data_IF_003247262155
#
_entry.id   IF_003247262155
#
_cell.length_a   1.000
_cell.length_b   1.000
_cell.length_c   1.000
_cell.angle_alpha   90.00
_cell.angle_beta   90.00
_cell.angle_gamma   90.00
#
_symmetry.space_group_name_H-M   'P 1'
#
loop_
_entity.id
_entity.type
_entity.pdbx_description
1 polymer ?
#
# COMPACT_ATOMS: atom_id res chain seq x y z
N UNK A 1 -30.84 63.40 -10.45
CA UNK A 1 -31.60 62.82 -9.57
C UNK A 1 -30.85 60.81 -9.87
N UNK A 2 -29.95 60.34 -9.53
CA UNK A 2 -29.52 59.09 -9.28
C UNK A 2 -31.00 58.33 -8.84
N UNK A 3 -32.14 57.59 -9.72
CA UNK A 3 -32.73 56.99 -8.77
C UNK A 3 -32.26 55.97 -7.81
N UNK A 4 -33.01 55.48 -6.84
CA UNK A 4 -32.19 54.62 -5.72
C UNK A 4 -31.86 53.18 -6.40
N UNK A 5 -32.37 52.34 -7.68
CA UNK A 5 -32.84 51.80 -8.50
C UNK A 5 -31.27 51.22 -9.30
N UNK A 6 -31.03 53.09 -9.60
CA UNK A 6 -29.49 52.70 -10.42
C UNK A 6 -27.77 52.62 -9.53
N UNK A 7 -28.60 52.84 -7.83
CA UNK A 7 -27.47 52.86 -7.15
C UNK A 7 -27.12 51.38 -6.96
N UNK A 8 -28.38 50.33 -6.52
CA UNK A 8 -28.62 49.04 -6.07
C UNK A 8 -27.32 48.79 -7.44
N UNK A 9 -28.21 49.05 -8.40
CA UNK A 9 -27.53 47.87 -9.49
C UNK A 9 -26.33 48.43 -9.76
N UNK A 10 -25.61 49.25 -9.58
CA UNK A 10 -24.39 49.50 -9.67
C UNK A 10 -23.56 48.79 -8.28
N UNK A 11 -23.47 48.98 -7.36
CA UNK A 11 -23.19 48.18 -6.16
C UNK A 11 -23.11 47.07 -6.32
N UNK A 12 -24.68 45.87 -6.57
CA UNK A 12 -24.52 44.77 -7.22
C UNK A 12 -22.98 44.62 -8.31
N UNK A 13 -23.35 45.01 -9.24
CA UNK A 13 -22.26 44.82 -9.81
C UNK A 13 -20.61 45.18 -9.75
N UNK A 14 -20.31 45.90 -8.59
CA UNK A 14 -19.28 46.13 -7.90
C UNK A 14 -18.80 45.04 -6.95
N UNK A 15 -20.17 44.18 -6.41
CA UNK A 15 -19.58 42.93 -5.53
C UNK A 15 -19.57 42.05 -6.49
N UNK A 16 -20.20 41.81 -7.25
CA UNK A 16 -20.00 40.54 -8.36
C UNK A 16 -18.41 40.84 -9.15
N UNK A 17 -17.93 42.23 -9.28
CA UNK A 17 -17.22 42.49 -9.97
C UNK A 17 -15.50 41.50 -9.02
N UNK A 18 -16.18 42.57 -7.81
CA UNK A 18 -15.26 42.02 -6.59
C UNK A 18 -15.02 40.36 -6.13
N UNK A 19 -16.26 39.47 -6.63
CA UNK A 19 -16.44 38.28 -6.25
C UNK A 19 -15.44 37.59 -7.00
N UNK A 20 -15.65 37.93 -8.94
CA UNK A 20 -14.86 37.15 -9.80
C UNK A 20 -13.42 37.25 -9.18
N UNK A 21 -13.07 38.54 -8.44
CA UNK A 21 -11.44 38.61 -8.61
C UNK A 21 -11.20 37.31 -7.49
N UNK A 22 -11.78 37.61 -6.19
CA UNK A 22 -11.43 36.61 -5.73
C UNK A 22 -11.32 35.15 -5.78
N UNK A 23 -12.75 34.73 -6.17
CA UNK A 23 -12.58 33.22 -6.86
C UNK A 23 -11.66 33.61 -7.82
N UNK A 24 -11.03 34.05 -8.58
CA UNK A 24 -9.31 33.90 -9.78
C UNK A 24 -8.26 33.52 -8.91
N UNK A 25 -8.55 34.81 -8.20
CA UNK A 25 -7.04 34.40 -6.97
C UNK A 25 -7.24 33.47 -5.99
N UNK A 26 -8.24 32.53 -5.54
CA UNK A 26 -8.48 31.44 -4.54
C UNK A 26 -8.46 30.62 -5.66
N UNK A 27 -8.30 30.33 -6.72
CA UNK A 27 -8.35 29.43 -7.76
C UNK A 27 -6.88 28.93 -7.70
N UNK A 28 -6.20 29.97 -7.75
CA UNK A 28 -4.72 30.45 -7.79
C UNK A 28 -4.02 30.02 -6.89
N UNK A 29 -4.35 29.52 -5.61
CA UNK A 29 -3.97 29.19 -4.24
C UNK A 29 -3.15 27.73 -4.32
N UNK A 30 -2.21 27.70 -3.71
CA UNK A 30 -1.92 26.18 -3.69
C UNK A 30 -1.75 26.00 -2.22
N UNK A 31 -1.87 26.42 -0.99
CA UNK A 31 -1.73 26.32 0.25
C UNK A 31 -2.79 27.07 0.99
N UNK A 32 -3.22 26.36 2.21
CA UNK A 32 -4.57 26.98 2.93
C UNK A 32 -3.87 28.14 3.51
N UNK A 33 -2.45 28.55 3.95
CA UNK A 33 -2.42 29.91 3.89
C UNK A 33 -2.32 30.99 3.01
N UNK A 34 -2.28 30.48 1.67
CA UNK A 34 -2.49 31.74 0.98
C UNK A 34 -3.70 31.75 0.36
N UNK A 35 -4.93 30.95 0.76
CA UNK A 35 -6.43 30.92 0.45
C UNK A 35 -6.77 31.74 1.75
N UNK A 36 -6.19 31.97 3.24
CA UNK A 36 -6.46 32.27 4.05
C UNK A 36 -5.75 34.04 3.84
N UNK A 37 -5.28 34.47 3.49
CA UNK A 37 -4.51 35.63 2.70
C UNK A 37 -5.63 36.20 1.52
N UNK A 38 -6.35 35.64 0.85
CA UNK A 38 -6.77 35.78 -0.13
C UNK A 38 -8.28 36.02 0.76
N UNK A 39 -8.82 35.57 1.47
CA UNK A 39 -9.72 35.53 1.97
C UNK A 39 -10.35 36.77 2.88
N UNK A 40 -8.95 36.85 4.18
CA UNK A 40 -8.94 38.11 4.59
C UNK A 40 -9.08 39.52 3.44
N UNK A 41 -8.18 39.32 2.35
CA UNK A 41 -8.37 40.59 2.11
C UNK A 41 -9.72 40.83 1.02
N UNK A 42 -10.02 39.74 0.66
CA UNK A 42 -11.31 39.97 -0.27
C UNK A 42 -12.85 40.34 0.38
N UNK A 43 -12.72 39.44 1.43
CA UNK A 43 -14.43 38.77 1.90
C UNK A 43 -14.75 40.46 2.71
N UNK A 44 -13.71 40.79 3.63
CA UNK A 44 -14.89 41.78 3.98
C UNK A 44 -15.07 42.88 3.01
N UNK A 45 -15.11 42.59 1.80
CA UNK A 45 -15.68 43.61 0.30
C UNK A 45 -16.88 43.07 -0.08
N UNK A 46 -17.18 41.44 0.19
CA UNK A 46 -18.35 40.91 -0.38
C UNK A 46 -19.36 40.94 1.28
N UNK A 47 -19.12 40.76 1.85
CA UNK A 47 -19.97 40.49 2.90
C UNK A 47 -19.43 41.15 4.00
N UNK A 48 -20.64 41.79 4.96
CA UNK A 48 -20.40 42.75 6.23
C UNK A 48 -21.19 41.49 7.18
N UNK A 49 -19.56 41.22 7.42
CA UNK A 49 -19.57 40.64 9.01
C UNK A 49 -18.21 40.79 10.15
N UNK A 50 -18.77 40.58 11.20
CA UNK A 50 -17.84 40.47 12.65
C UNK A 50 -16.68 39.19 12.46
N UNK A 51 -16.95 38.43 12.44
CA UNK A 51 -16.89 36.60 12.38
C UNK A 51 -17.80 35.85 10.92
N UNK A 52 -16.44 35.51 10.16
CA UNK A 52 -16.95 34.26 9.16
C UNK A 52 -16.03 33.07 9.39
N UNK A 53 -17.07 31.87 9.32
CA UNK A 53 -16.59 30.85 9.72
C UNK A 53 -17.12 30.05 8.71
N UNK A 54 -16.52 28.82 8.28
CA UNK A 54 -16.77 27.55 6.79
C UNK A 54 -16.02 26.18 7.68
N UNK A 55 -16.37 25.19 7.90
CA UNK A 55 -16.37 24.20 8.11
C UNK A 55 -17.24 23.33 7.16
N UNK A 56 -15.95 22.16 6.58
CA UNK A 56 -15.77 21.18 5.46
C UNK A 56 -15.67 20.34 5.90
N UNK A 57 -16.21 19.23 5.74
CA UNK A 57 -16.18 17.76 6.42
C UNK A 57 -15.24 16.66 5.53
N UNK A 58 -14.38 16.31 5.79
CA UNK A 58 -13.58 15.45 5.38
C UNK A 58 -13.37 14.27 5.79
N UNK A 59 -13.85 13.00 5.58
CA UNK A 59 -13.96 11.60 6.55
C UNK A 59 -14.09 11.54 7.67
N UNK A 60 -14.47 12.34 8.49
CA UNK A 60 -15.17 12.87 9.42
C UNK A 60 -13.72 13.89 10.66
N UNK A 61 -12.68 14.09 9.59
CA UNK A 61 -12.69 15.23 10.31
C UNK A 61 -12.92 16.63 9.44
N UNK A 62 -12.96 17.96 10.26
CA UNK A 62 -13.35 19.13 9.66
C UNK A 62 -12.30 19.82 9.89
N UNK A 63 -12.52 20.65 8.38
CA UNK A 63 -11.06 21.51 7.91
C UNK A 63 -11.99 22.66 8.05
N UNK A 64 -11.55 23.96 9.16
CA UNK A 64 -12.40 24.96 9.22
C UNK A 64 -11.41 26.23 9.20
N UNK A 65 -12.36 27.11 8.18
CA UNK A 65 -11.57 28.39 8.30
C UNK A 65 -12.52 29.31 9.23
N UNK A 66 -11.59 30.32 9.86
CA UNK A 66 -12.25 31.63 10.83
C UNK A 66 -11.70 32.27 10.83
N UNK A 67 -12.60 33.51 9.91
CA UNK A 67 -11.84 35.11 9.56
C UNK A 67 -12.14 36.10 10.77
N UNK A 68 -11.62 36.52 11.74
CA UNK A 68 -12.01 37.95 12.41
C UNK A 68 -11.48 39.15 12.35
N UNK A 69 -12.11 40.17 11.74
CA UNK A 69 -11.29 41.10 11.13
C UNK A 69 -10.35 40.75 10.06
N UNK A 70 -9.09 41.57 10.29
CA UNK A 70 -8.22 40.90 9.52
C UNK A 70 -6.97 39.98 9.35
N UNK A 71 -7.77 38.70 10.89
CA UNK A 71 -6.91 37.42 10.82
C UNK A 71 -7.70 36.36 10.17
N UNK A 72 -7.04 35.72 9.74
CA UNK A 72 -7.59 34.36 9.11
C UNK A 72 -7.02 33.14 9.71
N UNK A 73 -7.72 32.13 10.16
CA UNK A 73 -7.00 31.03 10.62
C UNK A 73 -7.81 29.59 10.06
N UNK A 74 -7.07 28.76 9.49
CA UNK A 74 -7.04 27.32 9.34
C UNK A 74 -7.02 26.28 10.29
N UNK A 75 -7.89 25.17 11.15
CA UNK A 75 -7.67 24.44 12.10
C UNK A 75 -8.11 23.40 11.55
N UNK A 76 -7.89 22.22 11.46
CA UNK A 76 -8.47 20.62 11.66
C UNK A 76 -8.81 20.54 12.87
N UNK A 77 -10.59 19.83 12.69
CA UNK A 77 -11.12 19.87 13.96
C UNK A 77 -11.75 18.21 13.80
N UNK A 78 -11.91 17.94 15.25
CA UNK A 78 -12.82 16.32 14.67
C UNK A 78 -14.12 16.85 15.35
N UNK A 79 -15.08 16.07 15.16
CA UNK A 79 -16.82 16.05 15.14
C UNK A 79 -17.45 16.86 16.29
N UNK A 80 -16.58 16.31 17.36
CA UNK A 80 -16.57 16.59 18.54
C UNK A 80 -16.10 17.85 19.10
N UNK A 81 -15.56 18.48 18.34
CA UNK A 81 -15.20 20.02 18.61
C UNK A 81 -15.68 21.24 17.65
N UNK A 82 -16.82 20.71 16.98
CA UNK A 82 -17.77 21.53 16.01
C UNK A 82 -18.59 22.59 17.24
N UNK A 83 -19.15 22.87 17.36
CA UNK A 83 -20.25 23.93 18.29
C UNK A 83 -21.56 23.54 18.03
N UNK A 84 -22.26 23.42 19.35
CA UNK A 84 -23.55 22.53 19.13
C UNK A 84 -24.47 23.42 17.86
N UNK A 85 -24.72 24.42 17.96
CA UNK A 85 -25.00 24.87 16.51
C UNK A 85 -24.56 24.23 15.55
N UNK A 86 -23.69 24.43 14.77
CA UNK A 86 -23.01 23.70 13.89
C UNK A 86 -24.09 22.07 13.53
N UNK A 87 -23.43 21.18 14.97
CA UNK A 87 -24.09 19.42 14.71
C UNK A 87 -25.64 19.75 14.65
N UNK A 88 -26.37 20.75 15.56
CA UNK A 88 -28.11 20.86 15.31
C UNK A 88 -28.36 20.89 13.92
N UNK A 89 -27.26 21.98 13.08
CA UNK A 89 -27.93 22.22 11.63
C UNK A 89 -27.27 21.07 11.23
N UNK A 90 -25.84 20.48 10.79
CA UNK A 90 -25.74 19.31 10.02
C UNK A 90 -26.60 18.25 9.77
N UNK A 91 -27.20 18.12 11.02
CA UNK A 91 -28.56 16.78 11.21
C UNK A 91 -29.48 17.47 10.74
N UNK A 92 -30.08 18.79 11.43
CA UNK A 92 -31.49 19.10 10.38
C UNK A 92 -31.21 19.58 9.51
N UNK A 93 -30.28 19.82 8.94
CA UNK A 93 -30.55 20.94 7.82
C UNK A 93 -31.75 22.34 8.00
N UNK A 94 -31.87 22.94 8.63
CA UNK A 94 -32.36 24.16 9.09
C UNK A 94 -31.43 25.10 9.32
N UNK A 95 -31.68 26.53 8.37
CA UNK A 95 -31.00 27.59 9.02
C UNK A 95 -30.98 28.11 10.38
N UNK A 96 -30.02 28.13 11.04
CA UNK A 96 -30.27 29.44 12.50
C UNK A 96 -29.86 30.19 12.54
N UNK A 97 -30.81 31.22 13.17
CA UNK A 97 -30.20 32.41 13.24
C UNK A 97 -30.55 32.80 14.81
N UNK A 98 -29.97 33.07 15.61
CA UNK A 98 -29.79 33.33 17.03
C UNK A 98 -28.85 34.36 17.35
N UNK A 99 -29.60 34.76 18.65
CA UNK A 99 -28.61 36.43 19.65
C UNK A 99 -27.82 35.69 20.51
N UNK A 100 -27.87 34.56 20.86
CA UNK A 100 -26.73 34.04 22.03
C UNK A 100 -25.42 33.53 21.12
N UNK A 101 -24.33 34.27 21.03
CA UNK A 101 -22.85 33.91 20.50
C UNK A 101 -22.32 32.88 21.05
N UNK A 102 -21.61 31.99 21.46
CA UNK A 102 -20.55 30.75 22.01
C UNK A 102 -19.75 31.58 22.68
N UNK A 103 -19.26 31.83 23.62
CA UNK A 103 -18.01 32.52 24.35
C UNK A 103 -17.08 32.49 23.47
N UNK A 104 -17.20 31.65 23.04
CA UNK A 104 -15.25 31.03 21.97
C UNK A 104 -15.07 31.90 20.85
N UNK A 105 -16.33 31.85 20.20
CA UNK A 105 -16.52 33.28 19.30
C UNK A 105 -16.45 34.68 19.47
N UNK A 106 -17.41 35.07 21.11
CA UNK A 106 -17.08 36.38 21.34
C UNK A 106 -16.10 36.20 21.66
N UNK A 107 -15.33 35.31 22.19
CA UNK A 107 -13.68 35.75 22.73
C UNK A 107 -12.80 36.28 21.65
N UNK A 108 -13.11 36.11 20.34
CA UNK A 108 -12.30 36.18 19.15
C UNK A 108 -12.45 37.57 18.56
N UNK A 109 -13.88 37.82 19.03
CA UNK A 109 -14.62 39.69 18.33
C UNK A 109 -14.32 40.55 19.81
N UNK A 110 -13.39 40.17 20.21
CA UNK A 110 -13.26 40.84 21.80
C UNK A 110 -13.02 42.55 21.33
N UNK A 111 -12.32 43.21 20.64
CA UNK A 111 -11.99 44.17 20.21
C UNK A 111 -13.28 45.15 19.71
N UNK A 112 -14.06 44.47 19.21
CA UNK A 112 -15.87 45.37 18.42
C UNK A 112 -16.36 45.10 19.60
N UNK A 113 -17.50 46.59 20.06
CA UNK A 113 -18.22 47.06 20.80
C UNK A 113 -19.73 46.59 19.86
N UNK A 114 -19.85 45.14 19.70
CA UNK A 114 -21.22 44.71 19.04
C UNK A 114 -22.82 44.79 19.78
N UNK A 115 -23.33 45.96 18.80
CA UNK A 115 -24.89 46.39 19.06
C UNK A 115 -25.64 45.27 18.59
N UNK A 116 -26.76 45.02 19.17
CA UNK A 116 -27.73 43.66 18.78
C UNK A 116 -27.01 42.79 18.18
N UNK A 117 -26.15 41.81 18.75
CA UNK A 117 -25.43 40.67 17.18
C UNK A 117 -26.39 39.82 17.10
N UNK A 118 -26.56 38.96 15.92
CA UNK A 118 -26.91 37.93 15.56
C UNK A 118 -25.74 36.77 14.84
N UNK A 119 -25.94 36.04 15.18
CA UNK A 119 -25.51 34.85 14.63
C UNK A 119 -25.74 33.93 13.47
N UNK A 120 -25.85 34.20 12.27
CA UNK A 120 -26.45 33.24 10.96
C UNK A 120 -25.53 31.93 11.15
N UNK A 121 -26.34 30.87 10.53
CA UNK A 121 -25.54 29.78 9.98
C UNK A 121 -26.43 28.80 9.36
N UNK A 122 -25.86 28.30 8.09
CA UNK A 122 -26.58 27.57 6.78
C UNK A 122 -25.45 26.21 7.14
N UNK A 123 -26.21 25.26 6.46
CA UNK A 123 -25.20 24.07 6.04
C UNK A 123 -26.03 24.00 4.54
N UNK A 124 -24.81 23.30 3.69
CA UNK A 124 -24.88 23.28 2.40
C UNK A 124 -24.03 22.14 1.96
N UNK A 125 -25.21 21.28 1.48
CA UNK A 125 -24.50 19.53 0.95
C UNK A 125 -24.67 19.64 -0.76
N UNK A 126 -23.42 19.27 -1.03
CA UNK A 126 -22.79 19.25 -2.66
C UNK A 126 -22.27 17.97 -2.66
N UNK A 127 -22.88 16.97 -3.87
CA UNK A 127 -22.23 15.85 -3.86
C UNK A 127 -22.42 14.93 -2.40
N UNK A 128 -21.11 14.44 -2.06
CA UNK A 128 -20.94 14.02 -1.01
C UNK A 128 -20.31 14.79 0.23
N UNK A 129 -20.13 15.93 0.14
CA UNK A 129 -19.39 16.79 1.09
C UNK A 129 -20.29 18.17 1.32
N UNK A 130 -21.11 17.60 3.09
CA UNK A 130 -21.40 18.40 4.01
C UNK A 130 -20.68 19.69 4.44
N UNK A 131 -20.94 20.99 4.44
CA UNK A 131 -20.58 22.09 4.90
C UNK A 131 -21.51 23.09 5.49
N UNK A 132 -20.87 23.61 6.57
CA UNK A 132 -21.62 24.58 7.26
C UNK A 132 -20.61 25.71 7.34
N UNK A 133 -21.30 26.89 7.53
CA UNK A 133 -21.63 28.20 7.37
C UNK A 133 -22.12 29.60 8.18
N UNK A 134 -21.01 30.04 8.81
CA UNK A 134 -21.48 30.94 10.17
C UNK A 134 -20.84 31.90 9.74
N UNK A 135 -21.54 33.09 10.46
CA UNK A 135 -21.05 34.81 10.38
C UNK A 135 -22.21 35.26 11.38
N UNK A 136 -21.40 36.61 11.64
CA UNK A 136 -21.78 36.93 13.34
C UNK A 136 -21.97 38.63 12.41
N UNK A 137 -23.01 39.15 12.37
CA UNK A 137 -23.39 40.48 11.73
C UNK A 137 -24.69 41.00 13.12
N UNK A 138 -24.15 42.36 12.90
CA UNK A 138 -24.64 43.59 13.69
C UNK A 138 -25.00 44.79 13.39
N UNK A 139 -25.62 45.67 14.46
CA UNK A 139 -26.36 46.83 13.39
C UNK A 139 -25.38 47.67 12.71
N UNK A 140 -23.87 47.90 12.97
CA UNK A 140 -22.88 48.39 12.52
C UNK A 140 -22.24 47.94 10.93
N UNK A 141 -22.49 46.28 11.09
CA UNK A 141 -22.03 45.47 9.98
C UNK A 141 -23.46 44.97 9.86
N UNK A 142 -24.54 45.44 9.05
CA UNK A 142 -25.77 44.60 8.65
C UNK A 142 -25.55 43.55 7.88
N UNK A 143 -26.32 42.35 7.70
CA UNK A 143 -26.47 41.46 6.89
C UNK A 143 -27.48 40.77 6.78
N UNK A 144 -28.16 40.63 5.38
CA UNK A 144 -29.36 40.80 5.24
C UNK A 144 -29.85 39.46 4.04
N UNK A 145 -30.80 39.38 4.07
CA UNK A 145 -31.51 38.05 3.17
C UNK A 145 -30.93 38.53 1.62
N UNK A 146 -30.46 39.36 0.80
CA UNK A 146 -30.05 40.01 -0.20
C UNK A 146 -28.87 39.10 -0.38
N UNK A 147 -27.76 39.22 1.00
CA UNK A 147 -26.28 38.89 0.87
C UNK A 147 -26.31 37.10 0.99
N UNK A 148 -27.25 36.18 1.11
CA UNK A 148 -27.25 35.09 1.01
C UNK A 148 -27.01 34.54 -0.13
N UNK A 149 -27.36 34.94 -1.34
CA UNK A 149 -26.77 34.55 -2.98
C UNK A 149 -25.00 34.57 -2.96
N UNK A 150 -24.61 36.13 -2.28
CA UNK A 150 -23.13 35.74 -2.75
C UNK A 150 -22.54 35.56 -1.26
N UNK A 151 -22.95 34.90 -0.07
CA UNK A 151 -22.25 33.75 0.95
C UNK A 151 -22.42 32.61 -0.04
N UNK A 152 -23.29 32.17 -0.67
CA UNK A 152 -23.56 30.73 -1.20
C UNK A 152 -22.62 30.68 -2.22
N UNK A 153 -22.26 31.47 -3.08
CA UNK A 153 -21.25 31.96 -4.09
C UNK A 153 -19.85 31.36 -3.67
N UNK A 154 -19.83 32.54 -2.38
CA UNK A 154 -18.41 32.31 -1.82
C UNK A 154 -18.02 31.03 -0.89
N UNK A 155 -18.99 30.48 -0.04
CA UNK A 155 -18.89 28.82 0.33
C UNK A 155 -18.72 28.07 -0.99
N UNK A 156 -19.54 27.69 -2.02
CA UNK A 156 -19.20 27.05 -3.08
C UNK A 156 -17.62 27.42 -3.44
N UNK A 157 -17.24 28.82 -3.85
CA UNK A 157 -15.55 28.84 -3.98
C UNK A 157 -14.84 27.90 -2.92
N UNK A 158 -15.08 27.91 -2.11
CA UNK A 158 -14.34 27.64 -0.40
C UNK A 158 -13.97 26.04 -0.51
N UNK A 159 -15.67 25.73 -0.90
CA UNK A 159 -16.00 24.09 -0.65
C UNK A 159 -15.12 23.27 -1.73
N UNK A 160 -15.05 24.10 -3.32
CA UNK A 160 -14.30 23.49 -4.01
C UNK A 160 -12.59 23.77 -4.08
N UNK A 161 -12.65 24.61 -3.38
CA UNK A 161 -10.84 25.00 -3.53
C UNK A 161 -10.34 23.96 -2.26
N UNK A 162 -11.20 24.09 -1.30
CA UNK A 162 -11.08 23.00 0.22
C UNK A 162 -10.37 21.71 -0.74
N UNK A 163 -11.53 21.08 -1.22
CA UNK A 163 -11.64 20.02 -1.98
C UNK A 163 -9.93 19.93 -3.05
N UNK A 164 -10.00 20.32 -3.63
CA UNK A 164 -8.80 20.65 -4.63
C UNK A 164 -7.77 20.58 -4.34
N UNK A 165 -7.46 21.71 -2.69
CA UNK A 165 -5.92 21.03 -1.78
C UNK A 165 -5.53 19.58 -1.12
N UNK A 166 -7.09 19.24 -0.76
CA UNK A 166 -6.94 17.97 0.45
C UNK A 166 -6.43 17.23 -0.82
N UNK A 167 -7.51 16.68 -2.26
CA UNK A 167 -7.00 15.51 -2.89
C UNK A 167 -5.82 15.73 -3.49
N UNK A 168 -4.92 16.78 -3.66
CA UNK A 168 -3.64 17.06 -3.82
C UNK A 168 -2.92 16.50 -3.35
N UNK A 169 -2.89 16.74 -2.27
CA UNK A 169 -1.80 16.64 -0.78
C UNK A 169 -2.72 14.60 -1.10
N UNK A 170 -3.51 14.20 -0.73
CA UNK A 170 -3.72 12.75 -0.73
C UNK A 170 -3.26 11.93 -1.79
N UNK A 171 -3.25 12.88 -2.94
CA UNK A 171 -2.66 12.08 -4.14
C UNK A 171 -1.06 12.01 -4.29
N UNK A 172 -0.49 13.23 -3.37
CA UNK A 172 0.80 13.06 -3.09
C UNK A 172 1.10 12.09 -2.90
N UNK A 173 0.49 11.85 -1.18
CA UNK A 173 1.38 10.89 0.27
C UNK A 173 1.42 9.31 -0.52
N UNK A 174 -0.27 9.52 -1.61
CA UNK A 174 -0.48 7.62 -2.21
C UNK A 174 0.78 7.70 -3.01
N UNK A 175 1.14 8.39 -4.02
CA UNK A 175 2.28 8.34 -5.20
C UNK A 175 3.53 8.16 -4.46
N UNK A 176 3.90 8.84 -3.53
CA UNK A 176 4.92 8.89 -2.16
C UNK A 176 4.85 7.05 -1.65
N UNK A 177 4.16 6.67 -1.50
CA UNK A 177 4.06 4.98 -0.63
C UNK A 177 3.89 4.19 -1.90
N UNK A 178 3.39 4.32 -2.80
CA UNK A 178 3.44 3.51 -4.34
C UNK A 178 5.12 3.56 -4.82
N UNK A 179 5.56 4.53 -4.85
CA UNK A 179 7.05 4.31 -5.25
C UNK A 179 8.01 3.42 -4.62
N UNK A 180 7.57 3.70 -2.77
CA UNK A 180 8.07 3.39 -1.91
C UNK A 180 8.12 1.48 -2.08
N UNK A 181 6.79 1.47 -1.91
CA UNK A 181 6.30 -0.20 -2.66
C UNK A 181 6.94 -0.84 -3.62
N UNK A 182 6.77 -0.08 -4.77
CA UNK A 182 7.81 -0.73 -6.25
C UNK A 182 9.33 -0.38 -5.93
N UNK A 183 10.03 0.52 -4.94
CA UNK A 183 11.37 -0.21 -4.64
C UNK A 183 11.46 -1.65 -4.13
N UNK A 184 10.38 -1.99 -2.84
CA UNK A 184 10.91 -2.83 -1.94
C UNK A 184 10.59 -4.18 -3.02
N UNK A 185 9.45 -4.49 -4.19
CA UNK A 185 9.09 -5.28 -4.66
C UNK A 185 10.82 -5.35 -5.69
N UNK A 186 11.08 -4.26 -6.15
CA UNK A 186 12.16 -3.93 -7.04
C UNK A 186 13.23 -5.27 -5.96
N UNK A 187 13.76 -5.28 -5.17
CA UNK A 187 14.89 -5.16 -4.52
C UNK A 187 14.17 -6.43 -4.10
N UNK A 188 12.88 -6.99 -3.66
CA UNK A 188 12.97 -8.60 -2.98
C UNK A 188 12.96 -9.42 -4.89
N UNK A 189 12.61 -8.84 -5.88
CA UNK A 189 12.51 -9.85 -7.05
C UNK A 189 14.19 -9.96 -7.10
N UNK A 190 15.00 -8.90 -7.02
CA UNK A 190 16.28 -9.05 -7.25
C UNK A 190 17.09 -10.32 -6.37
N UNK A 191 16.60 -10.24 -4.86
CA UNK A 191 16.85 -11.22 -3.96
C UNK A 191 16.62 -12.52 -4.16
N UNK A 192 15.24 -12.70 -5.12
CA UNK A 192 14.42 -13.69 -5.17
C UNK A 192 15.50 -14.71 -6.52
N UNK A 193 15.63 -13.62 -7.78
CA UNK A 193 16.40 -14.03 -8.50
C UNK A 193 18.03 -14.67 -8.44
N UNK A 194 18.96 -13.96 -7.53
CA UNK A 194 19.76 -14.34 -6.72
C UNK A 194 19.63 -15.23 -6.09
N UNK A 195 18.38 -15.93 -5.78
CA UNK A 195 18.27 -17.59 -4.82
C UNK A 195 17.98 -18.27 -5.61
N UNK A 196 17.17 -18.39 -7.02
CA UNK A 196 17.32 -19.24 -8.07
C UNK A 196 18.54 -19.47 -8.86
N UNK A 197 19.21 -18.26 -9.28
CA UNK A 197 20.30 -18.69 -9.83
C UNK A 197 21.13 -19.56 -8.22
N UNK A 198 21.57 -18.97 -7.72
CA UNK A 198 22.38 -19.99 -6.63
C UNK A 198 21.69 -21.40 -6.57
N UNK A 199 20.25 -21.64 -6.17
CA UNK A 199 19.72 -22.80 -6.59
C UNK A 199 19.66 -23.96 -7.95
N UNK A 200 20.24 -23.07 -8.76
CA UNK A 200 20.11 -23.70 -9.79
C UNK A 200 21.54 -24.32 -10.36
N UNK A 201 22.48 -23.15 -9.64
CA UNK A 201 24.24 -23.63 -9.71
C UNK A 201 24.32 -25.26 -8.57
N UNK A 202 23.46 -24.78 -7.50
CA UNK A 202 23.46 -26.52 -6.48
C UNK A 202 23.00 -27.62 -7.11
N UNK A 203 21.60 -27.61 -8.17
CA UNK A 203 21.34 -28.44 -8.62
C UNK A 203 22.16 -29.22 -9.32
N UNK A 204 22.38 -27.93 -10.51
CA UNK A 204 23.53 -28.83 -11.41
C UNK A 204 24.83 -29.54 -10.87
N UNK A 205 25.41 -28.87 -9.85
CA UNK A 205 26.48 -29.05 -9.03
C UNK A 205 26.17 -31.21 -8.74
N UNK A 206 24.84 -30.66 -7.53
CA UNK A 206 24.35 -32.48 -7.63
C UNK A 206 24.03 -33.01 -8.35
N UNK A 207 23.29 -32.91 -9.33
CA UNK A 207 22.96 -33.80 -10.53
C UNK A 207 24.17 -34.05 -11.07
N UNK A 208 25.24 -33.83 -11.40
CA UNK A 208 27.04 -34.08 -11.74
C UNK A 208 27.36 -35.03 -11.33
N UNK A 209 26.78 -34.75 -9.83
CA UNK A 209 27.28 -35.83 -8.81
C UNK A 209 27.22 -37.05 -8.54
N UNK A 210 25.18 -37.13 -8.04
CA UNK A 210 24.46 -38.19 -9.00
C UNK A 210 24.83 -39.30 -9.96
N UNK A 211 25.25 -38.36 -11.09
CA UNK A 211 25.49 -38.92 -12.52
C UNK A 211 26.72 -39.82 -12.63
N UNK A 212 27.93 -39.16 -11.90
CA UNK A 212 29.03 -39.77 -11.36
C UNK A 212 29.48 -41.05 -10.62
N UNK A 213 28.28 -40.53 -9.99
CA UNK A 213 27.69 -42.04 -8.28
C UNK A 213 27.20 -43.14 -9.48
N UNK A 214 26.22 -43.02 -10.42
CA UNK A 214 25.69 -44.18 -11.12
C UNK A 214 26.44 -44.66 -12.17
N UNK A 215 27.52 -43.81 -12.87
CA UNK A 215 28.12 -44.22 -14.02
C UNK A 215 29.18 -45.09 -12.86
N UNK A 216 29.52 -44.90 -11.79
CA UNK A 216 30.65 -45.87 -11.40
C UNK A 216 29.75 -47.08 -10.58
N UNK A 217 28.45 -47.05 -10.35
CA UNK A 217 27.79 -48.29 -9.72
C UNK A 217 27.30 -49.63 -11.14
N UNK A 218 27.22 -48.67 -12.26
CA UNK A 218 26.87 -49.28 -13.64
C UNK A 218 28.10 -50.30 -13.86
N UNK A 219 29.35 -49.44 -13.72
CA UNK A 219 30.76 -50.33 -14.07
C UNK A 219 30.69 -51.71 -13.20
N UNK A 220 30.26 -51.42 -11.79
CA UNK A 220 30.62 -52.23 -10.72
C UNK A 220 29.84 -53.33 -11.68
N UNK A 221 28.42 -53.22 -11.26
CA UNK A 221 27.43 -53.98 -11.59
C UNK A 221 27.48 -55.11 -12.96
N UNK A 222 28.49 -54.15 -13.78
CA UNK A 222 28.47 -54.94 -14.74
C UNK A 222 29.60 -56.02 -14.84
N UNK A 223 31.00 -55.41 -13.81
CA UNK A 223 31.16 -56.55 -13.89
C UNK A 223 31.61 -57.47 -12.86
N UNK A 224 30.61 -57.36 -12.03
CA UNK A 224 29.92 -58.48 -11.16
C UNK A 224 28.91 -58.59 -12.07
N UNK A 225 27.96 -58.99 -12.94
CA UNK A 225 27.17 -59.64 -13.16
C UNK A 225 27.84 -60.59 -14.44
N UNK A 226 29.43 -60.21 -15.07
CA UNK A 226 30.21 -60.94 -16.15
C UNK A 226 31.17 -62.23 -15.18
N UNK A 227 31.58 -61.76 -14.11
CA UNK A 227 32.54 -62.55 -13.31
C UNK A 227 31.86 -63.33 -12.44
N UNK A 228 30.85 -62.98 -11.95
CA UNK A 228 30.20 -64.14 -11.24
C UNK A 228 29.67 -65.30 -12.06
N UNK A 229 29.05 -64.81 -12.94
CA UNK A 229 27.60 -65.52 -13.95
C UNK A 229 29.46 -66.46 -14.59
N UNK A 230 30.12 -66.53 -14.78
CA UNK A 230 31.47 -67.13 -16.00
C UNK A 230 31.29 -68.66 -14.87
N UNK A 231 31.60 -68.41 -13.32
CA UNK A 231 32.11 -69.77 -12.41
C UNK A 231 30.59 -70.12 -12.08
N UNK A 232 30.16 -69.65 -11.86
CA UNK A 232 28.54 -70.06 -11.68
C UNK A 232 27.75 -70.82 -12.78
N UNK A 233 27.77 -70.46 -13.87
CA UNK A 233 27.42 -71.44 -15.00
C UNK A 233 28.07 -72.25 -15.28
N UNK A 234 29.63 -72.54 -14.82
CA UNK A 234 30.62 -73.87 -14.74
C UNK A 234 30.41 -74.69 -13.46
N UNK A 235 29.55 -74.21 -12.87
CA UNK A 235 29.32 -74.91 -11.68
C UNK A 235 27.68 -75.64 -11.89
N UNK A 236 26.75 -74.63 -12.53
CA UNK A 236 25.66 -75.25 -12.87
C UNK A 236 25.88 -76.38 -13.99
N UNK A 237 27.15 -76.17 -14.83
CA UNK A 237 27.31 -77.12 -15.86
C UNK A 237 27.40 -78.39 -15.31
N UNK A 238 28.62 -78.57 -14.66
CA UNK A 238 29.46 -79.55 -13.83
C UNK A 238 28.39 -80.50 -13.41
N UNK A 239 27.51 -79.55 -11.83
CA UNK A 239 26.40 -80.32 -11.59
C UNK A 239 25.27 -81.00 -12.40
N UNK A 240 25.09 -80.84 -13.50
CA UNK A 240 23.91 -81.62 -14.26
C UNK A 240 24.52 -82.53 -15.17
N UNK A 241 26.50 -82.45 -15.47
CA UNK A 241 27.20 -83.63 -15.78
C UNK A 241 26.86 -84.47 -15.05
N UNK A 242 26.72 -84.91 -13.41
CA UNK A 242 26.73 -85.62 -12.52
C UNK A 242 25.77 -86.92 -12.77
N UNK A 243 24.43 -86.40 -13.65
CA UNK A 243 23.54 -87.17 -13.53
C UNK A 243 23.83 -88.17 -14.92
N UNK A 244 24.57 -87.68 -15.54
CA UNK A 244 24.84 -88.48 -16.86
C UNK A 244 26.30 -89.52 -16.98
N UNK A 245 27.42 -88.77 -15.96
CA UNK A 245 29.07 -89.64 -15.98
C UNK A 245 28.38 -90.69 -14.65
N UNK A 246 29.56 -91.48 -14.95
CA UNK A 246 30.08 -92.63 -13.51
C UNK A 246 30.44 -92.19 -12.71
N UNK A 247 30.29 -92.65 -11.39
CA UNK A 247 30.70 -92.60 -10.27
C UNK A 247 32.35 -92.18 -10.09
N UNK A 248 32.90 -93.01 -10.56
CA UNK A 248 34.16 -92.81 -11.18
C UNK A 248 34.59 -91.98 -11.94
N UNK A 249 34.32 -91.76 -12.75
CA UNK A 249 34.63 -90.28 -13.53
C UNK A 249 34.49 -88.77 -13.27
N UNK A 250 32.99 -89.07 -12.41
CA UNK A 250 32.72 -87.67 -11.42
C UNK A 250 33.48 -87.04 -10.21
N UNK A 251 34.01 -88.08 -9.59
CA UNK A 251 35.21 -88.32 -8.64
C UNK A 251 36.69 -87.84 -8.80
N UNK A 252 36.97 -88.28 -10.58
CA UNK A 252 38.26 -88.25 -10.94
C UNK A 252 38.05 -86.52 -11.76
N UNK A 253 37.47 -86.43 -12.79
CA UNK A 253 37.39 -85.40 -13.23
C UNK A 253 36.03 -83.93 -13.06
N UNK A 254 35.04 -84.64 -12.45
CA UNK A 254 34.05 -83.15 -12.00
C UNK A 254 34.41 -82.82 -10.95
N UNK A 255 34.58 -83.38 -9.93
CA UNK A 255 34.49 -83.28 -8.57
C UNK A 255 35.93 -81.97 -7.86
N UNK A 256 37.19 -82.06 -8.98
CA UNK A 256 38.01 -81.17 -9.12
C UNK A 256 37.59 -79.62 -9.63
N UNK A 257 37.16 -79.56 -10.50
CA UNK A 257 36.73 -78.65 -11.27
C UNK A 257 35.56 -78.49 -10.67
N UNK A 258 34.71 -78.80 -10.03
CA UNK A 258 33.57 -78.35 -9.21
C UNK A 258 34.29 -77.24 -8.10
N UNK A 259 35.41 -77.68 -7.50
CA UNK A 259 36.11 -77.27 -6.60
C UNK A 259 36.81 -76.18 -7.02
N UNK A 260 37.18 -76.42 -7.78
CA UNK A 260 38.03 -75.10 -8.68
C UNK A 260 36.83 -74.08 -8.85
N UNK A 261 36.08 -74.48 -9.42
CA UNK A 261 35.00 -73.23 -9.94
C UNK A 261 34.07 -72.85 -8.86
N UNK A 262 34.16 -73.30 -7.81
CA UNK A 262 33.61 -73.14 -6.33
C UNK A 262 34.83 -71.70 -5.57
N UNK A 263 35.88 -71.82 -5.86
CA UNK A 263 37.20 -71.16 -5.00
C UNK A 263 37.08 -70.10 -6.04
N UNK A 264 37.03 -70.18 -7.23
CA UNK A 264 36.90 -69.17 -8.13
C UNK A 264 35.78 -68.51 -7.93
N UNK A 265 34.60 -68.53 -7.76
CA UNK A 265 33.24 -68.23 -7.20
C UNK A 265 33.50 -66.90 -6.05
N UNK A 266 33.81 -67.59 -4.98
CA UNK A 266 34.45 -66.98 -3.82
C UNK A 266 35.60 -65.89 -3.76
N UNK A 267 36.57 -66.10 -4.75
CA UNK A 267 37.53 -65.07 -4.95
C UNK A 267 36.97 -63.94 -5.82
N UNK A 268 36.28 -64.16 -6.29
CA UNK A 268 35.35 -63.12 -7.52
C UNK A 268 34.60 -62.36 -6.66
N UNK A 269 33.58 -62.72 -5.97
CA UNK A 269 32.31 -62.21 -4.83
C UNK A 269 34.03 -61.17 -3.85
N UNK A 270 34.70 -62.36 -3.11
CA UNK A 270 35.11 -61.21 -2.25
C UNK A 270 35.91 -59.57 -2.73
N UNK A 271 36.52 -60.11 -3.82
CA UNK A 271 36.82 -58.87 -4.76
C UNK A 271 36.36 -57.66 -5.26
N UNK A 272 34.57 -58.58 -5.44
CA UNK A 272 33.53 -57.50 -5.50
C UNK A 272 33.52 -56.31 -4.27
N UNK A 273 33.10 -57.47 -3.15
CA UNK A 273 32.98 -56.92 -1.75
C UNK A 273 33.93 -55.56 -1.17
N UNK A 274 35.03 -56.13 -1.90
CA UNK A 274 36.36 -55.33 -1.41
C UNK A 274 36.16 -53.71 -2.14
N UNK A 275 36.05 -54.15 -3.42
CA UNK A 275 35.94 -52.60 -4.63
C UNK A 275 34.75 -51.81 -4.36
N UNK A 276 33.71 -52.25 -3.42
CA UNK A 276 32.32 -51.89 -3.14
C UNK A 276 32.63 -51.14 -1.94
N UNK A 277 33.23 -51.27 -0.91
CA UNK A 277 34.07 -51.05 -0.03
C UNK A 277 34.70 -50.23 -0.07
N UNK A 278 35.89 -50.15 -0.78
CA UNK A 278 36.79 -48.89 -0.94
C UNK A 278 36.60 -47.69 -1.65
N UNK A 279 35.37 -48.21 -2.54
CA UNK A 279 34.85 -47.24 -3.50
C UNK A 279 33.73 -46.19 -2.48
N UNK A 280 32.87 -47.03 -1.73
CA UNK A 280 31.85 -46.70 -0.04
C UNK A 280 32.75 -45.58 0.32
N UNK A 281 34.40 -46.24 0.90
CA UNK A 281 34.85 -45.11 2.19
C UNK A 281 35.51 -43.98 1.15
N UNK A 282 36.03 -44.28 0.46
CA UNK A 282 36.25 -43.06 -0.70
C UNK A 282 35.39 -42.18 -1.05
N UNK A 283 33.68 -42.18 -1.23
CA UNK A 283 32.76 -41.29 -1.35
C UNK A 283 32.70 -41.04 0.26
N UNK A 284 32.80 -41.75 1.13
CA UNK A 284 32.62 -41.21 2.62
C UNK A 284 33.92 -39.71 3.00
N UNK A 285 35.19 -39.74 2.77
CA UNK A 285 36.09 -39.16 2.93
C UNK A 285 35.70 -38.06 2.07
N UNK A 286 35.71 -37.69 0.83
CA UNK A 286 34.66 -36.80 0.38
C UNK A 286 33.99 -36.05 0.58
N UNK A 287 33.72 -36.09 1.31
CA UNK A 287 31.69 -35.85 2.07
C UNK A 287 32.52 -35.00 3.61
N UNK A 288 34.03 -35.42 4.07
CA UNK A 288 34.09 -34.59 5.03
C UNK A 288 35.04 -33.52 4.60
#
# INVERSE_FOLDING_TARGET
MESQQDRTSRVYRITYETFSKFSNNLNRCRSLEEVSQVSVRFLKYLLNFHLFRISVNQDGNYLVYCQCNSKGKFELIQRENLFPYELKILENNIPVRTEKIPNQLSEKINETTLLSPALWCWTFKKMDVDFTVSLVADQNKPFEVGDIEMLKLISDSFQAKFQEIYLKEELFHKNKSLLQALDVIKNQNRKINEIVENQKQIITDRTKEVVEKNEKLLHISALNAHNVREPLSRIQGIVQLFEVFDDKSCREDLLPKLKQSSEEMDQVLREVIEMATTELNQLKAKEL
#
